data_IF_970571156925
#
_entry.id   IF_970571156925
#
_cell.length_a   1.000
_cell.length_b   1.000
_cell.length_c   1.000
_cell.angle_alpha   90.00
_cell.angle_beta   90.00
_cell.angle_gamma   90.00
#
_symmetry.space_group_name_H-M   'P 1'
#
loop_
_entity.id
_entity.type
_entity.pdbx_description
1 polymer ?
#
# COMPACT_ATOMS: atom_id res chain seq x y z
N UNK A 1 -30.79 15.69 40.14
CA UNK A 1 -30.45 14.31 40.00
C UNK A 1 -28.81 14.71 40.21
N UNK A 2 -28.11 15.04 41.28
CA UNK A 2 -26.58 15.04 41.51
C UNK A 2 -25.80 14.04 40.66
N UNK A 3 -25.07 13.99 39.66
CA UNK A 3 -24.05 12.44 39.80
C UNK A 3 -22.61 12.39 41.38
N UNK A 4 -22.90 11.25 41.57
CA UNK A 4 -21.95 11.48 42.64
C UNK A 4 -20.65 11.37 42.76
N UNK A 5 -19.97 11.93 43.56
CA UNK A 5 -18.73 12.60 43.40
C UNK A 5 -17.59 11.55 42.80
N UNK A 6 -17.51 10.16 42.93
CA UNK A 6 -16.73 8.68 42.59
C UNK A 6 -16.59 8.92 41.20
N UNK A 7 -17.83 9.31 40.57
CA UNK A 7 -17.60 8.96 38.52
C UNK A 7 -17.01 10.46 37.91
N UNK A 8 -16.78 11.33 38.67
CA UNK A 8 -16.34 12.90 38.28
C UNK A 8 -14.76 12.49 37.77
N UNK A 9 -13.56 11.60 38.31
CA UNK A 9 -12.76 11.62 37.52
C UNK A 9 -12.30 11.06 35.96
N UNK A 10 -13.44 10.35 35.44
CA UNK A 10 -13.56 10.38 33.70
C UNK A 10 -14.06 11.02 33.13
N UNK A 11 -14.63 12.69 33.73
CA UNK A 11 -15.07 13.48 33.12
C UNK A 11 -14.30 14.68 33.50
N UNK A 12 -12.82 14.59 33.16
CA UNK A 12 -11.67 15.00 32.79
C UNK A 12 -12.03 16.62 32.00
N UNK A 13 -12.30 17.77 31.99
CA UNK A 13 -12.79 19.06 31.19
C UNK A 13 -11.24 18.87 30.65
N UNK A 14 -10.48 19.24 29.57
CA UNK A 14 -9.24 19.62 29.42
C UNK A 14 -9.74 21.31 29.43
N UNK A 15 -8.90 21.60 30.12
CA UNK A 15 -9.26 23.54 29.73
C UNK A 15 -8.67 23.67 28.98
N UNK A 16 -8.67 24.02 27.84
CA UNK A 16 -8.59 24.91 26.88
C UNK A 16 -8.04 26.41 27.33
N UNK A 17 -7.61 26.99 27.12
CA UNK A 17 -7.31 28.37 27.61
C UNK A 17 -7.89 29.26 26.03
N UNK A 18 -8.90 29.81 26.45
CA UNK A 18 -10.18 31.03 26.07
C UNK A 18 -8.77 32.32 25.01
N UNK A 19 -8.95 32.20 23.95
CA UNK A 19 -8.95 33.49 23.89
C UNK A 19 -10.43 34.02 23.83
N UNK A 20 -10.59 35.73 24.02
CA UNK A 20 -11.35 36.06 23.92
C UNK A 20 -11.94 36.43 22.82
N UNK A 21 -13.38 36.52 23.14
CA UNK A 21 -14.54 36.93 21.56
C UNK A 21 -14.17 38.38 21.46
N UNK A 22 -14.53 39.08 20.06
CA UNK A 22 -16.07 40.33 20.10
C UNK A 22 -16.68 39.68 20.12
N UNK A 23 -17.82 40.44 20.48
CA UNK A 23 -19.41 39.78 20.37
C UNK A 23 -19.80 40.49 18.63
N UNK A 24 -20.86 39.81 17.75
CA UNK A 24 -22.07 40.30 16.89
C UNK A 24 -22.71 38.95 16.48
N UNK A 25 -23.88 39.80 17.06
CA UNK A 25 -25.19 38.65 16.55
C UNK A 25 -25.53 38.41 15.14
N UNK A 26 -25.66 37.00 14.56
CA UNK A 26 -27.01 37.00 14.04
C UNK A 26 -27.09 35.61 13.84
N UNK A 27 -28.63 35.08 14.04
CA UNK A 27 -28.87 33.88 14.07
C UNK A 27 -28.83 33.51 12.68
N UNK A 28 -28.26 32.04 12.13
CA UNK A 28 -28.32 31.46 11.22
C UNK A 28 -27.73 29.71 11.53
N UNK A 29 -28.96 29.58 10.65
CA UNK A 29 -28.75 27.68 10.51
C UNK A 29 -28.13 26.73 10.87
N UNK A 30 -28.85 25.87 12.08
CA UNK A 30 -27.64 24.70 12.65
C UNK A 30 -27.83 23.17 11.12
N UNK A 31 -28.01 23.17 10.00
CA UNK A 31 -27.96 22.63 9.34
C UNK A 31 -26.86 22.42 8.38
N UNK A 32 -25.62 22.49 8.44
CA UNK A 32 -24.28 22.61 7.55
C UNK A 32 -23.07 21.71 8.69
N UNK A 33 -23.54 20.99 9.55
CA UNK A 33 -22.30 20.22 9.45
C UNK A 33 -22.24 18.96 8.64
N UNK A 34 -21.11 20.03 7.66
CA UNK A 34 -20.48 19.21 6.47
C UNK A 34 -19.62 17.92 7.06
N UNK A 35 -20.23 16.54 7.02
CA UNK A 35 -19.15 15.78 7.50
C UNK A 35 -18.00 15.76 6.21
N UNK A 36 -17.56 16.58 6.19
CA UNK A 36 -16.08 15.97 5.36
C UNK A 36 -14.97 15.00 6.17
N UNK A 37 -15.00 14.12 5.32
CA UNK A 37 -14.40 13.13 5.82
C UNK A 37 -12.96 13.44 6.26
N UNK A 38 -12.33 13.01 7.12
CA UNK A 38 -11.03 13.22 7.94
C UNK A 38 -9.95 13.88 7.07
N UNK A 39 -9.63 12.41 6.22
CA UNK A 39 -8.83 12.61 5.11
C UNK A 39 -10.01 12.60 3.33
N UNK A 40 -9.17 13.66 3.28
CA UNK A 40 -9.34 14.20 1.77
C UNK A 40 -8.84 12.56 1.11
N UNK A 41 -9.06 11.54 -0.07
CA UNK A 41 -8.44 10.34 -0.42
C UNK A 41 -7.17 11.35 -0.76
N UNK A 42 -6.05 10.58 -0.48
CA UNK A 42 -4.78 11.44 -0.80
C UNK A 42 -4.87 10.44 -2.06
N UNK A 43 -4.54 11.07 -2.95
CA UNK A 43 -4.09 10.74 -4.65
C UNK A 43 -3.06 9.46 -3.85
N UNK A 44 -3.56 8.60 -4.38
CA UNK A 44 -2.27 6.98 -4.28
C UNK A 44 -0.56 7.77 -4.19
N UNK A 45 0.04 7.69 -3.29
CA UNK A 45 1.15 8.22 -3.42
C UNK A 45 1.88 7.82 -4.20
N UNK A 46 1.73 6.39 -5.07
CA UNK A 46 2.33 5.80 -6.24
C UNK A 46 1.67 6.08 -7.46
N UNK A 47 0.22 6.93 -7.96
CA UNK A 47 -0.87 7.40 -8.76
C UNK A 47 0.44 8.68 -10.10
N UNK A 48 1.23 9.11 -9.43
CA UNK A 48 2.36 10.41 -10.09
C UNK A 48 3.13 9.90 -10.61
N UNK A 49 3.40 10.31 -11.58
CA UNK A 49 4.83 10.22 -12.97
C UNK A 49 5.85 9.78 -11.93
N UNK A 50 6.68 8.93 -11.54
CA UNK A 50 7.85 8.54 -10.89
C UNK A 50 9.27 9.17 -11.12
N UNK A 51 9.58 9.87 -10.18
CA UNK A 51 11.19 10.99 -10.45
C UNK A 51 12.07 9.98 -10.81
N UNK A 52 13.06 10.37 -11.78
CA UNK A 52 14.40 9.56 -11.36
C UNK A 52 15.19 8.88 -10.47
N UNK A 53 15.07 9.68 -9.37
CA UNK A 53 15.15 8.88 -8.10
C UNK A 53 14.42 7.76 -8.05
N UNK A 54 12.78 7.78 -7.31
CA UNK A 54 12.20 6.80 -7.25
C UNK A 54 12.53 5.41 -8.49
N UNK A 55 12.82 5.92 -9.65
CA UNK A 55 13.44 5.11 -11.07
C UNK A 55 14.43 3.64 -10.63
N UNK A 56 15.41 4.84 -10.16
CA UNK A 56 16.96 4.01 -9.64
C UNK A 56 16.70 3.43 -8.29
N UNK A 57 15.52 3.52 -7.67
CA UNK A 57 15.39 2.74 -6.36
C UNK A 57 14.83 1.82 -6.50
N UNK A 58 13.59 2.01 -7.45
CA UNK A 58 12.76 0.99 -7.99
C UNK A 58 13.89 -0.42 -8.78
N UNK A 59 14.72 -0.10 -9.51
CA UNK A 59 15.77 -0.98 -10.29
C UNK A 59 16.29 -1.46 -9.40
N UNK A 60 17.14 -0.66 -8.27
CA UNK A 60 17.77 -1.26 -7.73
C UNK A 60 17.47 -2.19 -6.54
N UNK A 61 15.93 -2.49 -6.00
CA UNK A 61 15.17 -3.21 -5.75
C UNK A 61 14.60 -4.21 -6.21
N UNK A 62 14.43 -4.14 -7.50
CA UNK A 62 14.36 -5.37 -8.40
C UNK A 62 15.57 -6.10 -8.48
N UNK A 63 17.26 -5.27 -8.81
CA UNK A 63 18.38 -5.99 -8.70
C UNK A 63 18.18 -7.21 -7.80
N UNK A 64 17.80 -6.56 -6.19
CA UNK A 64 17.90 -6.78 -5.17
C UNK A 64 17.06 -8.19 -4.74
N UNK A 65 16.37 -8.64 -5.55
CA UNK A 65 14.99 -9.30 -5.59
C UNK A 65 15.56 -10.51 -6.09
N UNK A 66 16.25 -9.92 -7.81
CA UNK A 66 16.96 -11.14 -8.34
C UNK A 66 18.25 -11.85 -7.92
N UNK A 67 18.56 -11.23 -7.23
CA UNK A 67 19.85 -11.65 -6.29
C UNK A 67 19.42 -12.54 -5.32
N UNK A 68 18.84 -12.48 -4.61
CA UNK A 68 17.57 -12.86 -3.51
C UNK A 68 17.49 -14.20 -3.66
N UNK A 69 16.77 -14.25 -4.95
CA UNK A 69 15.91 -15.13 -5.77
C UNK A 69 17.68 -16.42 -5.88
N UNK A 70 18.59 -15.70 -6.89
CA UNK A 70 19.43 -16.50 -6.97
C UNK A 70 20.51 -16.95 -6.14
N UNK A 71 20.33 -16.58 -5.06
CA UNK A 71 21.61 -16.37 -4.14
C UNK A 71 21.18 -17.39 -2.71
N UNK A 72 19.78 -16.72 -1.90
CA UNK A 72 19.57 -16.88 -1.03
C UNK A 72 18.53 -18.38 -1.15
N UNK A 73 18.67 -19.07 0.14
CA UNK A 73 17.76 -20.45 0.51
C UNK A 73 16.19 -19.82 0.68
N UNK A 74 15.60 -19.71 0.10
CA UNK A 74 14.53 -19.26 0.48
C UNK A 74 13.41 -20.62 1.35
N UNK A 75 12.84 -20.23 1.94
CA UNK A 75 11.92 -21.39 3.21
C UNK A 75 11.18 -21.94 2.48
N UNK A 76 9.98 -21.22 1.37
CA UNK A 76 9.33 -22.58 0.27
C UNK A 76 9.00 -21.43 -1.06
N UNK A 77 8.82 -22.93 -1.85
CA UNK A 77 9.03 -22.76 -2.76
C UNK A 77 7.96 -22.22 -3.34
N UNK A 78 6.89 -21.56 -2.63
CA UNK A 78 5.64 -20.40 -3.34
C UNK A 78 5.92 -19.29 -3.12
N UNK A 79 7.69 -19.09 -2.82
CA UNK A 79 7.89 -17.08 -2.93
C UNK A 79 8.56 -17.41 -4.18
N UNK A 80 8.91 -18.06 -4.90
CA UNK A 80 9.90 -18.18 -5.74
C UNK A 80 9.39 -17.98 -7.34
N UNK A 81 10.37 -17.95 -8.48
CA UNK A 81 9.76 -16.93 -9.79
C UNK A 81 8.82 -18.16 -10.82
N UNK A 82 9.38 -19.41 -9.86
CA UNK A 82 8.46 -20.04 -10.44
C UNK A 82 7.06 -20.41 -9.75
N UNK A 83 6.50 -19.61 -8.60
CA UNK A 83 5.33 -19.72 -8.40
C UNK A 83 4.57 -18.09 -8.79
N UNK A 84 5.37 -17.40 -8.36
CA UNK A 84 5.06 -16.21 -8.54
C UNK A 84 5.73 -15.11 -9.50
N UNK A 85 5.07 -14.22 -10.53
CA UNK A 85 5.79 -13.13 -11.19
C UNK A 85 5.73 -11.19 -10.29
N UNK A 86 6.92 -11.17 -10.27
CA UNK A 86 6.47 -9.85 -9.85
C UNK A 86 6.37 -8.51 -11.05
N UNK A 87 5.32 -8.10 -10.94
CA UNK A 87 4.94 -6.72 -12.19
C UNK A 87 5.31 -5.70 -11.97
N UNK A 88 5.77 -4.87 -10.59
CA UNK A 88 5.72 -3.74 -10.94
C UNK A 88 6.09 -3.10 -9.63
N UNK A 89 7.38 -2.22 -9.31
CA UNK A 89 7.65 -1.40 -7.97
C UNK A 89 7.58 -0.17 -7.90
N UNK A 90 6.74 0.20 -6.90
CA UNK A 90 6.30 1.54 -7.06
C UNK A 90 6.99 1.79 -5.73
N UNK A 91 7.68 2.87 -6.15
CA UNK A 91 8.30 3.84 -4.81
C UNK A 91 7.67 4.48 -4.30
N UNK A 92 7.52 5.29 -3.22
CA UNK A 92 6.82 6.44 -2.68
C UNK A 92 7.30 7.80 -2.54
N UNK A 93 7.04 9.21 -2.62
CA UNK A 93 8.07 10.33 -3.16
C UNK A 93 8.73 10.81 -2.39
N UNK A 94 8.44 10.44 -0.62
CA UNK A 94 9.77 10.14 0.21
C UNK A 94 10.59 8.97 0.57
N UNK A 95 10.93 8.11 -0.52
CA UNK A 95 11.45 7.18 -0.48
C UNK A 95 11.59 5.99 0.89
N UNK A 96 10.42 5.89 1.80
CA UNK A 96 10.28 5.59 2.93
C UNK A 96 9.56 4.08 2.61
N UNK A 97 8.17 3.87 1.42
CA UNK A 97 7.85 3.51 1.05
C UNK A 97 8.13 2.63 0.19
N UNK A 98 7.66 1.39 -0.13
CA UNK A 98 8.11 0.47 -1.42
C UNK A 98 6.70 -0.48 -1.54
N UNK A 99 6.16 -0.27 -2.52
CA UNK A 99 5.01 -0.98 -3.28
C UNK A 99 5.54 -2.17 -3.62
N UNK A 100 5.84 -3.53 -3.81
CA UNK A 100 6.02 -4.88 -5.12
C UNK A 100 4.46 -5.18 -5.27
N UNK A 101 4.10 -5.26 -6.41
CA UNK A 101 2.87 -5.28 -7.00
C UNK A 101 3.52 -6.76 -7.32
N UNK A 102 2.82 -8.02 -7.19
CA UNK A 102 3.05 -9.45 -7.33
C UNK A 102 1.79 -10.31 -8.05
N UNK A 103 2.15 -10.66 -9.23
CA UNK A 103 0.82 -11.91 -9.80
C UNK A 103 1.02 -13.28 -9.47
N UNK A 104 0.45 -14.05 -8.83
CA UNK A 104 0.43 -15.56 -8.53
C UNK A 104 0.20 -15.92 -9.74
N UNK A 105 1.46 -17.32 -10.14
CA UNK A 105 1.86 -17.56 -11.59
C UNK A 105 -0.01 -18.93 -11.70
N UNK A 106 0.11 -19.50 -10.31
CA UNK A 106 -1.26 -20.74 -10.26
C UNK A 106 -2.19 -20.22 -10.71
N UNK A 107 -3.00 -20.70 -11.63
CA UNK A 107 -4.83 -20.81 -11.95
C UNK A 107 -5.93 -21.36 -11.12
N UNK A 108 -5.23 -22.20 -9.57
CA UNK A 108 -6.32 -22.75 -9.16
C UNK A 108 -6.40 -21.62 -7.80
N UNK A 109 -7.63 -20.90 -7.68
CA UNK A 109 -8.09 -19.98 -6.61
C UNK A 109 -7.37 -20.79 -5.02
N UNK A 110 -7.23 -21.79 -4.64
CA UNK A 110 -6.51 -22.41 -3.63
C UNK A 110 -5.23 -22.27 -3.06
N UNK A 111 -4.28 -22.47 -4.60
CA UNK A 111 -2.92 -22.07 -5.20
C UNK A 111 -2.68 -20.66 -4.77
N UNK A 112 -3.11 -20.22 -5.66
CA UNK A 112 -3.24 -18.40 -5.45
C UNK A 112 -3.11 -18.21 -3.86
N UNK A 113 -4.23 -18.58 -3.14
CA UNK A 113 -4.39 -18.45 -1.36
C UNK A 113 -3.04 -18.87 -0.54
N UNK A 114 -2.96 -20.01 -1.09
CA UNK A 114 -1.69 -20.50 -0.92
C UNK A 114 0.03 -19.54 -0.44
N UNK A 115 0.32 -19.18 -2.06
CA UNK A 115 1.10 -17.75 -2.47
C UNK A 115 0.85 -16.57 -1.49
N UNK A 116 0.03 -16.13 -1.56
CA UNK A 116 -0.33 -14.69 -0.86
C UNK A 116 -0.04 -15.03 0.57
N UNK A 117 -0.72 -16.24 1.35
CA UNK A 117 -0.13 -16.30 2.52
C UNK A 117 1.24 -16.34 3.02
N UNK A 118 2.14 -17.32 1.95
CA UNK A 118 3.23 -17.44 2.23
C UNK A 118 4.14 -16.42 2.41
N UNK A 119 3.45 -15.17 1.05
CA UNK A 119 4.23 -13.68 0.35
C UNK A 119 3.81 -13.10 2.05
N UNK A 120 2.84 -13.16 3.21
CA UNK A 120 2.35 -12.81 3.93
C UNK A 120 3.19 -12.98 5.10
N UNK A 121 3.34 -14.35 5.43
CA UNK A 121 4.04 -14.58 6.58
C UNK A 121 6.02 -14.43 6.38
N UNK A 122 6.03 -14.77 5.45
CA UNK A 122 7.76 -13.80 5.15
C UNK A 122 8.15 -12.68 4.32
N UNK A 123 6.72 -11.99 4.72
CA UNK A 123 6.95 -10.75 4.27
C UNK A 123 8.56 -9.64 4.70
N UNK A 124 9.05 -9.67 6.07
CA UNK A 124 9.46 -9.17 6.81
C UNK A 124 10.97 -9.93 6.71
N UNK A 125 11.41 -11.36 6.39
CA UNK A 125 12.10 -11.82 5.92
C UNK A 125 12.73 -11.05 4.44
N UNK A 126 11.92 -11.51 3.46
CA UNK A 126 11.96 -11.15 2.33
C UNK A 126 12.57 -9.41 2.26
N UNK A 127 11.83 -8.33 2.87
CA UNK A 127 12.31 -7.23 3.54
C UNK A 127 13.61 -6.85 3.69
N UNK A 128 14.09 -7.70 4.58
CA UNK A 128 15.46 -7.59 4.92
C UNK A 128 16.52 -8.43 4.03
N UNK A 129 16.57 -9.23 3.25
CA UNK A 129 17.19 -9.99 2.32
C UNK A 129 16.75 -8.83 1.73
N UNK A 130 15.81 -7.86 0.91
CA UNK A 130 15.85 -7.22 -0.20
C UNK A 130 16.49 -5.76 -0.06
N UNK A 131 16.84 -5.22 1.44
CA UNK A 131 17.55 -4.33 2.24
C UNK A 131 19.04 -4.94 2.61
N UNK A 132 18.88 -6.09 2.45
CA UNK A 132 20.56 -6.57 2.42
C UNK A 132 21.64 -6.48 1.26
N UNK A 133 20.77 -7.28 0.24
CA UNK A 133 21.11 -7.52 -1.59
C UNK A 133 21.50 -5.78 -1.89
N UNK A 134 19.99 -5.14 -1.50
CA UNK A 134 20.32 -3.67 -2.29
C UNK A 134 20.68 -2.71 -1.68
N UNK A 135 22.13 -2.99 -0.41
CA UNK A 135 22.47 -2.14 -0.09
C UNK A 135 21.64 -0.73 0.32
N UNK A 136 20.35 -1.06 1.07
CA UNK A 136 19.57 -0.15 1.34
C UNK A 136 19.71 0.47 2.56
N UNK A 137 20.43 1.64 3.16
CA UNK A 137 21.11 2.37 3.65
C UNK A 137 19.49 3.19 4.83
N UNK A 138 18.92 3.25 4.00
CA UNK A 138 17.69 4.93 4.61
C UNK A 138 16.28 3.33 5.07
N UNK A 139 16.20 3.13 6.14
CA UNK A 139 14.68 2.74 6.74
C UNK A 139 13.52 2.85 5.20
N UNK A 140 13.16 1.93 4.66
CA UNK A 140 12.56 1.56 3.73
C UNK A 140 11.31 0.39 4.24
N UNK A 141 10.19 0.77 4.47
CA UNK A 141 8.74 -0.22 4.72
C UNK A 141 8.84 -0.67 3.27
N UNK A 142 8.73 -1.85 3.12
CA UNK A 142 8.51 -2.85 1.76
C UNK A 142 7.36 -3.56 2.04
N UNK A 143 6.07 -3.42 0.91
CA UNK A 143 4.74 -4.05 1.05
C UNK A 143 4.88 -4.86 -0.33
N UNK A 144 4.17 -5.86 -0.02
CA UNK A 144 4.23 -7.10 -1.33
C UNK A 144 2.62 -6.33 -1.20
N UNK A 145 1.71 -6.43 -2.28
CA UNK A 145 0.55 -6.79 -2.78
C UNK A 145 0.58 -7.18 -3.81
N UNK A 146 -1.05 -7.79 -3.81
CA UNK A 146 -1.67 -8.79 -4.99
C UNK A 146 -1.61 -8.17 -6.01
N UNK A 147 -1.19 -7.75 -7.27
CA UNK A 147 -1.71 -7.42 -8.52
C UNK A 147 -3.29 -7.70 -9.10
N UNK A 148 -4.20 -7.15 -8.75
CA UNK A 148 -5.79 -7.25 -9.45
C UNK A 148 -6.00 -6.22 -10.62
N UNK A 149 -5.38 -5.43 -10.51
CA UNK A 149 -5.45 -4.30 -12.13
C UNK A 149 -4.99 -5.29 -13.04
N UNK A 150 -3.61 -6.14 -12.98
CA UNK A 150 -3.25 -6.37 -14.29
C UNK A 150 -3.85 -7.70 -15.08
N UNK A 151 -5.04 -8.23 -13.78
CA UNK A 151 -5.65 -9.14 -14.66
C UNK A 151 -7.06 -8.51 -15.43
N UNK A 152 -7.44 -7.82 -14.92
CA UNK A 152 -8.67 -6.77 -15.89
C UNK A 152 -7.79 -5.92 -16.94
N UNK A 153 -6.57 -5.93 -17.21
CA UNK A 153 -5.97 -5.24 -18.55
C UNK A 153 -5.59 -6.07 -19.20
N UNK A 154 -5.02 -7.28 -19.28
CA UNK A 154 -4.89 -8.43 -19.79
C UNK A 154 -6.09 -8.84 -20.38
N UNK A 155 -7.10 -9.04 -19.58
CA UNK A 155 -8.82 -9.58 -20.23
C UNK A 155 -8.98 -8.31 -21.32
N UNK A 156 -8.85 -7.00 -21.22
CA UNK A 156 -9.29 -5.96 -21.71
C UNK A 156 -8.85 -6.42 -23.22
N UNK A 157 -7.20 -7.05 -23.01
CA UNK A 157 -6.75 -6.52 -24.00
C UNK A 157 -6.88 -8.27 -25.46
N UNK A 158 -7.48 -8.94 -24.03
CA UNK A 158 -7.22 -10.31 -25.16
C UNK A 158 -8.94 -9.81 -25.90
N UNK A 159 -9.59 -9.48 -24.79
CA UNK A 159 -11.19 -9.16 -25.96
C UNK A 159 -10.80 -8.00 -26.99
N UNK A 160 -10.09 -6.87 -26.97
CA UNK A 160 -9.79 -6.39 -28.39
C UNK A 160 -9.93 -6.84 -29.15
N UNK A 161 -8.33 -7.64 -28.63
CA UNK A 161 -7.10 -8.39 -29.86
C UNK A 161 -8.22 -9.74 -30.72
N UNK A 162 -9.74 -10.02 -29.71
CA UNK A 162 -10.43 -11.28 -30.35
C UNK A 162 -11.88 -10.11 -31.19
N UNK A 163 -11.78 -9.17 -31.13
CA UNK A 163 -13.04 -7.88 -31.56
C UNK A 163 -12.11 -7.55 -32.93
N UNK A 164 -10.76 -7.35 -32.78
CA UNK A 164 -9.89 -6.69 -34.32
C UNK A 164 -9.55 -8.17 -35.19
N UNK A 165 -9.95 -9.43 -34.78
CA UNK A 165 -9.78 -10.47 -35.67
C UNK A 165 -11.40 -10.82 -36.04
N UNK A 166 -11.91 -10.42 -35.58
CA UNK A 166 -13.47 -10.86 -36.10
C UNK A 166 -14.14 -9.65 -37.35
N UNK A 167 -13.36 -8.54 -37.40
CA UNK A 167 -13.92 -7.41 -38.08
C UNK A 167 -12.99 -7.31 -39.74
N UNK A 168 -11.71 -8.35 -39.53
CA UNK A 168 -11.13 -9.00 -40.94
C UNK A 168 -11.56 -10.03 -41.44
#
# INVERSE_FOLDING_TARGET
MMIPGQYLRFFKDKNKDKPKQPENDSSIGFDQIYTKAPRSFSHSEFDSTPTNTQERMAERINRALSMVYSVESLPTHLITPSAMKIHSIKVSRNLRRCQIAYVPLPTKAEQRGKVHRAIQKYADLLSSLIRTHGQIYRPLSIKFVADTQAKELDTLYEKISAELKEES
#
